data_IF_605692083042
#
_entry.id   IF_605692083042
#
_cell.length_a   1.000
_cell.length_b   1.000
_cell.length_c   1.000
_cell.angle_alpha   90.00
_cell.angle_beta   90.00
_cell.angle_gamma   90.00
#
_symmetry.space_group_name_H-M   'P 1'
#
loop_
_entity.id
_entity.type
_entity.pdbx_description
1 polymer ?
#
# COMPACT_ATOMS: atom_id res chain seq x y z
N UNK A 1 8.88 14.29 1.74
CA UNK A 1 7.43 13.45 1.86
C UNK A 1 6.96 12.39 0.86
N UNK A 2 6.65 11.65 0.85
CA UNK A 2 6.05 10.90 -0.58
C UNK A 2 4.81 10.43 -0.60
N UNK A 3 3.97 11.10 -1.08
CA UNK A 3 2.57 10.78 -1.12
C UNK A 3 2.45 9.63 -2.61
N UNK A 4 1.44 8.72 -2.11
CA UNK A 4 1.13 6.93 -2.72
C UNK A 4 -0.33 7.00 -3.00
N UNK A 5 -1.26 7.69 -1.88
CA UNK A 5 -2.71 7.88 -2.00
C UNK A 5 -2.91 9.07 -3.37
N UNK A 6 -4.30 8.18 -3.96
CA UNK A 6 -4.70 8.69 -5.16
C UNK A 6 -6.47 9.03 -4.55
N UNK A 7 -6.67 9.90 -4.05
CA UNK A 7 -7.52 10.62 -3.62
C UNK A 7 -8.71 11.21 -4.88
N UNK A 8 -8.15 11.72 -5.68
CA UNK A 8 -8.77 12.68 -6.70
C UNK A 8 -8.87 13.61 -6.00
N UNK A 9 -8.36 14.65 -4.92
CA UNK A 9 -9.19 15.86 -4.56
C UNK A 9 -7.60 16.53 -4.34
N UNK A 10 -8.03 17.87 -4.24
CA UNK A 10 -6.68 18.73 -4.37
C UNK A 10 -6.17 18.65 -2.70
N UNK A 11 -4.71 18.45 -2.36
CA UNK A 11 -4.57 18.68 -1.40
C UNK A 11 -3.40 19.83 -0.97
N UNK A 12 -3.17 20.70 0.12
CA UNK A 12 -2.91 22.13 0.43
C UNK A 12 -1.51 21.92 1.26
N UNK A 13 -0.36 22.86 1.43
CA UNK A 13 0.33 23.17 2.07
C UNK A 13 0.31 24.44 3.09
N UNK A 14 -0.26 24.41 4.05
CA UNK A 14 -0.45 25.74 4.58
C UNK A 14 0.66 26.20 5.14
N UNK A 15 1.38 25.52 5.67
CA UNK A 15 2.99 26.53 5.97
C UNK A 15 3.94 26.48 5.27
N UNK A 16 3.96 27.44 4.39
CA UNK A 16 4.61 27.34 2.84
C UNK A 16 5.94 28.18 3.59
N UNK A 17 6.28 28.62 4.48
CA UNK A 17 7.59 29.27 4.83
C UNK A 17 8.34 28.19 5.27
N UNK A 18 7.67 27.44 6.20
CA UNK A 18 8.54 26.36 6.96
C UNK A 18 8.93 25.34 5.79
N UNK A 19 7.90 25.08 4.88
CA UNK A 19 8.59 23.97 3.49
C UNK A 19 9.81 24.88 2.69
N UNK A 20 9.42 25.88 2.22
CA UNK A 20 10.82 26.40 1.82
C UNK A 20 11.96 26.88 2.57
N UNK A 21 12.06 27.54 4.02
CA UNK A 21 13.05 27.62 4.96
C UNK A 21 13.37 26.04 5.26
N UNK A 22 12.68 25.33 5.64
CA UNK A 22 13.81 23.81 6.36
C UNK A 22 14.13 23.05 4.57
N UNK A 23 13.36 23.63 3.38
CA UNK A 23 13.82 22.91 2.40
C UNK A 23 13.20 21.53 1.99
N UNK A 24 12.16 21.40 2.36
CA UNK A 24 11.10 19.96 2.58
C UNK A 24 10.71 19.81 0.81
N UNK A 25 11.05 18.27 0.47
CA UNK A 25 10.65 17.94 -0.68
C UNK A 25 9.28 17.54 -0.93
N UNK A 26 8.40 17.42 -1.72
CA UNK A 26 6.97 16.66 -2.08
C UNK A 26 7.14 15.97 -3.16
N UNK A 27 7.75 14.43 -3.21
CA UNK A 27 7.26 14.02 -4.15
C UNK A 27 6.09 12.89 -4.30
N UNK A 28 5.43 12.65 -5.54
CA UNK A 28 4.84 11.81 -6.14
C UNK A 28 5.36 10.31 -6.42
N UNK A 29 4.35 9.03 -5.79
CA UNK A 29 4.91 8.12 -6.32
C UNK A 29 3.87 7.07 -6.88
N UNK A 30 4.01 6.56 -7.55
CA UNK A 30 2.98 5.85 -8.36
C UNK A 30 3.59 3.92 -8.49
N UNK A 31 2.81 3.04 -8.45
CA UNK A 31 3.61 1.72 -8.66
C UNK A 31 4.62 1.83 -7.84
N UNK A 32 5.60 0.75 -9.50
CA UNK A 32 6.31 -0.10 -9.11
C UNK A 32 7.07 0.03 -10.51
N UNK A 33 8.34 -0.07 -10.58
CA UNK A 33 9.01 -1.18 -11.86
C UNK A 33 9.08 -2.59 -11.75
N UNK A 34 9.30 -3.40 -12.63
CA UNK A 34 9.36 -4.84 -12.39
C UNK A 34 10.69 -5.24 -11.93
N UNK A 35 11.76 -4.54 -11.51
CA UNK A 35 12.85 -4.76 -11.12
C UNK A 35 13.01 -4.74 -9.54
N UNK A 36 11.83 -4.16 -9.18
CA UNK A 36 11.35 -3.74 -7.72
C UNK A 36 10.43 -4.90 -7.48
N UNK A 37 10.31 -5.45 -8.01
CA UNK A 37 9.56 -7.27 -7.42
C UNK A 37 10.75 -8.10 -7.37
N UNK A 38 11.68 -8.17 -8.51
CA UNK A 38 12.38 -9.00 -8.22
C UNK A 38 13.77 -8.91 -6.57
N UNK A 39 13.86 -7.26 -6.19
CA UNK A 39 14.40 -7.08 -5.10
C UNK A 39 13.28 -7.32 -4.38
N UNK A 40 12.18 -7.14 -4.18
CA UNK A 40 11.52 -7.84 -2.80
C UNK A 40 11.82 -9.41 -2.84
N UNK A 41 11.43 -10.32 -3.97
CA UNK A 41 11.43 -11.37 -3.99
C UNK A 41 12.81 -11.80 -3.17
N UNK A 42 14.31 -11.42 -3.73
CA UNK A 42 15.04 -11.36 -2.98
C UNK A 42 15.38 -10.76 -1.22
N UNK A 43 14.90 -9.78 -1.14
CA UNK A 43 15.02 -9.60 0.46
C UNK A 43 14.01 -10.40 1.02
N UNK A 44 13.04 -10.99 0.39
CA UNK A 44 12.12 -12.38 1.44
C UNK A 44 12.78 -13.75 1.17
N UNK A 45 13.70 -13.75 0.14
CA UNK A 45 14.28 -15.15 0.10
C UNK A 45 15.92 -14.94 1.43
N UNK A 46 16.50 -13.64 2.08
CA UNK A 46 17.01 -13.57 2.64
C UNK A 46 16.43 -13.00 4.03
N UNK A 47 14.93 -13.50 4.18
CA UNK A 47 14.51 -12.83 5.25
C UNK A 47 14.93 -11.34 5.88
N UNK A 48 15.18 -10.56 4.90
CA UNK A 48 15.08 -9.36 5.43
C UNK A 48 13.72 -8.58 5.14
N UNK A 49 12.67 -9.36 4.88
CA UNK A 49 11.51 -8.82 5.09
C UNK A 49 10.57 -9.88 4.96
N UNK A 50 9.38 -9.78 5.89
CA UNK A 50 8.42 -11.05 6.09
C UNK A 50 6.98 -10.33 5.56
N UNK A 51 6.69 -10.67 4.49
CA UNK A 51 4.97 -9.98 3.83
C UNK A 51 4.16 -10.94 4.39
N UNK A 52 4.31 -11.98 5.07
CA UNK A 52 3.13 -12.85 5.20
C UNK A 52 2.25 -12.22 6.26
N UNK A 53 2.93 -11.51 7.23
CA UNK A 53 1.84 -10.67 8.37
C UNK A 53 1.15 -9.38 7.87
N UNK A 54 1.13 -9.64 6.75
CA UNK A 54 0.19 -8.68 5.64
C UNK A 54 -1.03 -8.92 5.43
N UNK A 55 -1.23 -10.61 5.37
CA UNK A 55 -2.00 -11.32 5.11
C UNK A 55 -3.18 -11.27 5.75
N UNK A 56 -4.00 -10.96 6.11
CA UNK A 56 -5.24 -11.14 7.03
C UNK A 56 -5.96 -12.23 6.74
N UNK A 57 -6.38 -12.71 5.60
CA UNK A 57 -7.31 -13.74 5.70
C UNK A 57 -6.85 -15.01 3.98
N UNK A 58 -7.28 -15.70 4.10
CA UNK A 58 -7.50 -16.75 2.63
C UNK A 58 -8.52 -17.12 2.18
N UNK A 59 -9.57 -16.63 1.25
CA UNK A 59 -10.65 -16.36 1.23
C UNK A 59 -10.95 -16.96 -0.31
N UNK A 60 -11.81 -18.54 -0.54
CA UNK A 60 -11.97 -19.05 -1.62
C UNK A 60 -12.13 -18.10 -2.98
N UNK A 61 -11.55 -18.58 -4.28
CA UNK A 61 -12.26 -17.90 -5.31
C UNK A 61 -14.24 -17.39 -5.08
N UNK A 62 -14.50 -18.55 -5.46
CA UNK A 62 -16.19 -18.36 -5.12
C UNK A 62 -16.59 -17.28 -3.95
N UNK A 63 -15.66 -16.77 -3.12
CA UNK A 63 -16.47 -15.68 -2.32
C UNK A 63 -15.89 -14.62 -2.79
N UNK A 64 -15.35 -14.42 -3.82
CA UNK A 64 -14.52 -12.45 -3.95
C UNK A 64 -15.43 -11.29 -3.55
N UNK A 65 -16.94 -11.80 -3.94
CA UNK A 65 -17.66 -10.65 -3.41
C UNK A 65 -17.53 -10.66 -1.82
N UNK A 66 -17.92 -11.20 -1.20
CA UNK A 66 -17.78 -11.32 0.56
C UNK A 66 -16.26 -10.46 0.55
N UNK A 67 -15.46 -11.10 -0.08
CA UNK A 67 -14.03 -9.98 0.63
C UNK A 67 -13.49 -9.44 -0.23
N UNK A 68 -14.00 -8.64 -1.35
CA UNK A 68 -14.27 -7.20 -1.78
C UNK A 68 -15.35 -6.36 -0.64
N UNK A 69 -16.31 -7.06 -0.10
CA UNK A 69 -17.21 -6.23 0.95
C UNK A 69 -16.39 -5.92 2.25
N UNK A 70 -15.65 -6.95 2.80
CA UNK A 70 -15.06 -6.80 4.02
C UNK A 70 -13.70 -5.82 3.94
N UNK A 71 -13.07 -6.09 2.63
CA UNK A 71 -12.41 -4.82 2.62
C UNK A 71 -12.81 -3.63 2.05
N UNK A 72 -14.12 -3.16 1.66
CA UNK A 72 -14.39 -1.76 1.22
C UNK A 72 -15.06 -1.28 2.58
N UNK A 73 -15.74 -2.28 3.52
CA UNK A 73 -16.27 -1.94 4.60
C UNK A 73 -16.01 -1.85 5.66
N UNK A 74 -14.29 -2.45 5.77
CA UNK A 74 -13.46 -2.62 6.70
C UNK A 74 -13.98 -3.68 7.86
N UNK A 75 -14.54 -4.73 7.68
CA UNK A 75 -15.02 -5.87 8.19
C UNK A 75 -14.22 -6.50 8.69
N UNK A 76 -13.66 -6.45 10.30
CA UNK A 76 -11.85 -6.98 11.12
C UNK A 76 -11.28 -6.33 10.27
N UNK A 77 -11.19 -5.62 10.37
CA UNK A 77 -10.02 -4.27 9.57
C UNK A 77 -9.14 -5.15 9.04
N UNK A 78 -9.47 -5.67 7.64
CA UNK A 78 -8.22 -6.58 6.71
C UNK A 78 -7.37 -5.32 6.46
N UNK A 79 -6.22 -6.04 6.35
CA UNK A 79 -5.16 -5.14 5.57
C UNK A 79 -4.96 -5.73 4.11
N UNK A 80 -4.83 -7.07 3.94
CA UNK A 80 -5.30 -8.02 2.69
C UNK A 80 -5.60 -8.92 2.99
N UNK A 81 -6.41 -9.51 1.74
CA UNK A 81 -7.26 -10.72 1.91
C UNK A 81 -6.57 -11.58 0.16
N UNK A 82 -6.15 -12.71 0.17
CA UNK A 82 -5.81 -13.71 -0.45
C UNK A 82 -6.64 -14.66 -0.77
N UNK A 83 -7.43 -14.51 -2.56
CA UNK A 83 -8.24 -14.96 -3.20
C UNK A 83 -7.35 -16.41 -3.23
N UNK A 84 -8.05 -17.62 -2.82
CA UNK A 84 -7.06 -18.78 -3.56
C UNK A 84 -8.35 -19.60 -4.08
N UNK A 85 -7.87 -20.36 -5.34
CA UNK A 85 -8.29 -21.03 -6.08
C UNK A 85 -9.18 -22.13 -5.66
#
# INVERSE_FOLDING_TARGET
>A
MTITGLSGKPFTVEDSISLIRNQYTIHGHYGYLPPHVEQLVRLVGWGRINLSRSVSDHIPLEQADDAVRRLRDKIGDPIRLVLVP
#
